data_IF_751520868081
#
_entry.id   IF_751520868081
#
_cell.length_a   1.000
_cell.length_b   1.000
_cell.length_c   1.000
_cell.angle_alpha   90.00
_cell.angle_beta   90.00
_cell.angle_gamma   90.00
#
_symmetry.space_group_name_H-M   'P 1'
#
loop_
_entity.id
_entity.type
_entity.pdbx_description
1 polymer ?
#
# COMPACT_ATOMS: atom_id res chain seq x y z
N UNK A 1 6.35 17.27 -33.46
CA UNK A 1 7.21 17.06 -31.78
C UNK A 1 6.93 15.41 -31.67
N UNK A 2 7.72 14.71 -31.53
CA UNK A 2 7.38 13.27 -31.11
C UNK A 2 7.06 13.12 -29.68
N UNK A 3 5.60 13.27 -29.73
CA UNK A 3 4.79 13.18 -28.45
C UNK A 3 5.33 12.50 -27.54
N UNK A 4 5.68 11.11 -27.76
CA UNK A 4 6.48 9.50 -27.25
C UNK A 4 7.51 10.80 -25.87
N UNK A 5 8.36 11.35 -26.69
CA UNK A 5 9.77 11.47 -26.63
C UNK A 5 9.42 13.07 -25.01
N UNK A 6 8.31 13.76 -25.50
CA UNK A 6 7.53 14.56 -24.73
C UNK A 6 7.36 14.10 -22.96
N UNK A 7 6.69 13.26 -23.36
CA UNK A 7 5.92 12.46 -22.22
C UNK A 7 7.10 11.58 -21.44
N UNK A 8 8.12 11.17 -21.87
CA UNK A 8 9.65 10.35 -21.86
C UNK A 8 10.13 11.23 -20.41
N UNK A 9 10.16 12.84 -21.25
CA UNK A 9 11.08 13.53 -20.65
C UNK A 9 10.30 14.13 -19.40
N UNK A 10 9.11 14.35 -19.25
CA UNK A 10 7.89 15.00 -18.53
C UNK A 10 8.24 13.49 -17.31
N UNK A 11 8.05 12.05 -17.58
CA UNK A 11 7.96 11.18 -16.52
C UNK A 11 9.01 10.62 -16.16
N UNK A 12 9.54 10.95 -16.69
CA UNK A 12 11.64 10.37 -16.94
C UNK A 12 12.14 11.07 -15.41
N UNK A 13 11.94 12.04 -14.74
CA UNK A 13 12.18 12.57 -13.48
C UNK A 13 11.43 11.89 -12.14
N UNK A 14 10.44 11.20 -12.74
CA UNK A 14 10.35 10.26 -11.18
C UNK A 14 9.15 11.02 -10.69
N UNK A 15 8.01 10.16 -9.93
CA UNK A 15 7.15 10.40 -8.64
C UNK A 15 7.62 11.62 -7.72
N UNK A 16 8.89 11.51 -7.16
CA UNK A 16 9.48 12.46 -6.69
C UNK A 16 9.57 13.83 -6.99
N UNK A 17 9.57 14.10 -8.37
CA UNK A 17 9.43 15.47 -8.98
C UNK A 17 8.06 15.89 -9.42
N UNK A 18 7.54 14.78 -10.24
CA UNK A 18 6.72 15.50 -10.90
C UNK A 18 5.37 15.56 -9.82
N UNK A 19 4.94 14.95 -8.70
CA UNK A 19 4.01 15.15 -7.68
C UNK A 19 4.12 16.71 -6.83
N UNK A 20 5.18 17.18 -6.34
CA UNK A 20 5.74 17.95 -5.73
C UNK A 20 5.35 19.41 -6.80
N UNK A 21 5.54 19.10 -7.94
CA UNK A 21 5.20 20.39 -9.49
C UNK A 21 4.00 20.52 -9.22
N UNK A 22 2.98 19.10 -9.86
CA UNK A 22 1.85 19.51 -9.80
C UNK A 22 1.17 19.88 -8.77
N UNK A 23 1.84 19.68 -7.75
CA UNK A 23 1.20 20.41 -6.34
C UNK A 23 1.48 21.67 -5.72
N UNK A 24 2.85 22.34 -6.35
CA UNK A 24 2.57 23.50 -6.97
C UNK A 24 2.11 24.65 -7.74
N UNK A 25 1.85 24.02 -8.87
CA UNK A 25 0.92 24.36 -9.77
C UNK A 25 -0.75 24.45 -9.50
N UNK A 26 -0.91 23.83 -8.86
CA UNK A 26 -2.31 23.49 -8.25
C UNK A 26 -2.56 24.34 -7.50
N UNK A 27 -1.45 24.66 -6.01
CA UNK A 27 -1.29 25.31 -5.48
C UNK A 27 -1.53 26.93 -5.50
N UNK A 28 -0.61 27.19 -6.65
CA UNK A 28 -0.96 28.51 -7.27
C UNK A 28 -2.52 28.96 -7.98
N UNK A 29 -2.61 27.53 -8.94
CA UNK A 29 -4.45 28.00 -8.91
C UNK A 29 -5.47 28.23 -7.93
N UNK A 30 -5.38 27.14 -7.32
CA UNK A 30 -6.12 27.81 -6.09
C UNK A 30 -5.59 28.62 -4.86
N UNK A 31 -4.64 29.84 -5.55
CA UNK A 31 -4.50 31.22 -4.76
C UNK A 31 -3.55 30.66 -3.56
N UNK A 32 -3.00 29.46 -3.33
CA UNK A 32 -2.05 29.63 -2.52
C UNK A 32 -0.83 30.68 -2.90
N UNK A 33 -0.34 31.23 -1.89
CA UNK A 33 1.50 32.42 -2.11
C UNK A 33 1.96 31.79 -2.73
N UNK A 34 2.80 32.25 -3.33
CA UNK A 34 4.06 31.31 -4.49
C UNK A 34 5.09 30.70 -3.07
N UNK A 35 5.39 31.36 -2.44
CA UNK A 35 6.11 31.34 -1.27
C UNK A 35 6.20 29.91 -0.75
N UNK A 36 4.50 30.17 -0.51
CA UNK A 36 4.03 28.71 0.70
C UNK A 36 3.45 27.58 -0.28
N UNK A 37 3.52 27.79 -1.57
CA UNK A 37 3.12 26.78 -2.87
C UNK A 37 4.36 26.24 -2.96
N UNK A 38 5.74 26.86 -3.07
CA UNK A 38 7.09 26.18 -3.54
C UNK A 38 7.46 25.30 -2.29
N UNK A 39 7.15 26.11 -1.16
CA UNK A 39 7.67 25.07 0.14
C UNK A 39 7.03 23.84 0.30
N UNK A 40 5.43 23.78 0.00
CA UNK A 40 4.99 22.87 0.10
C UNK A 40 5.35 21.96 -0.99
N UNK A 41 5.28 22.42 -2.17
CA UNK A 41 6.23 20.92 -2.85
C UNK A 41 7.16 20.24 -2.98
N UNK A 42 8.08 21.07 -2.03
CA UNK A 42 9.12 21.04 -1.85
C UNK A 42 9.45 20.05 -0.51
N UNK A 43 8.49 20.22 0.42
CA UNK A 43 8.41 19.22 1.71
C UNK A 43 8.06 18.39 0.97
N UNK A 44 6.81 17.68 0.69
CA UNK A 44 6.35 16.81 -0.29
C UNK A 44 7.26 16.07 -0.84
N UNK A 45 8.65 16.34 -1.34
CA UNK A 45 9.59 15.98 -2.52
C UNK A 45 10.67 15.77 -1.19
N UNK A 46 10.82 16.00 -0.29
CA UNK A 46 11.25 15.75 0.97
C UNK A 46 10.93 14.48 1.74
N UNK A 47 9.53 14.43 1.68
CA UNK A 47 8.79 12.97 2.63
C UNK A 47 8.82 11.77 1.38
N UNK A 48 8.36 12.24 0.39
CA UNK A 48 8.75 10.97 -1.02
C UNK A 48 10.09 10.51 -0.85
N UNK A 49 10.72 11.52 -0.77
CA UNK A 49 12.58 11.00 -0.94
C UNK A 49 13.13 10.28 0.30
N UNK A 50 12.86 10.81 1.66
CA UNK A 50 13.17 10.48 2.94
C UNK A 50 12.58 9.15 3.20
N UNK A 51 10.91 8.91 2.94
CA UNK A 51 10.53 8.09 3.21
C UNK A 51 10.91 6.79 2.00
N UNK A 52 11.18 6.74 1.03
CA UNK A 52 11.81 5.76 -0.09
C UNK A 52 13.39 6.12 0.10
N UNK A 53 14.01 6.44 0.99
CA UNK A 53 15.38 6.01 1.26
C UNK A 53 15.55 5.38 2.25
N UNK A 54 14.06 5.57 3.63
CA UNK A 54 13.67 4.68 4.63
C UNK A 54 13.83 3.09 4.10
N UNK A 55 12.53 2.69 3.56
CA UNK A 55 12.09 1.73 2.63
C UNK A 55 13.32 0.94 2.14
N UNK A 56 14.26 1.76 1.35
CA UNK A 56 15.14 1.31 0.69
C UNK A 56 16.50 0.46 1.44
N UNK A 57 16.54 1.39 2.22
CA UNK A 57 17.71 1.08 3.41
C UNK A 57 17.46 -0.19 4.16
N UNK A 58 16.08 -0.06 4.60
CA UNK A 58 15.07 -1.00 5.11
C UNK A 58 15.80 -2.58 4.33
N UNK A 59 14.92 -2.87 3.08
CA UNK A 59 14.81 -3.78 2.18
C UNK A 59 16.36 -4.08 1.91
N UNK A 60 17.20 -3.18 1.97
CA UNK A 60 18.89 -3.70 1.75
C UNK A 60 19.25 -4.08 2.99
N UNK A 61 18.74 -3.63 4.04
CA UNK A 61 19.70 -4.41 5.60
C UNK A 61 18.88 -5.95 5.51
N UNK A 62 17.82 -5.77 5.54
CA UNK A 62 16.78 -7.32 5.61
C UNK A 62 17.40 -8.25 5.05
N UNK A 63 17.32 -7.63 3.20
CA UNK A 63 17.17 -8.60 1.88
C UNK A 63 18.59 -9.87 2.43
N UNK A 64 19.73 -9.22 2.91
CA UNK A 64 20.91 -10.59 3.31
C UNK A 64 21.00 -11.22 3.80
N UNK A 65 19.87 -10.76 5.41
CA UNK A 65 20.04 -11.44 5.90
C UNK A 65 18.56 -12.94 5.68
N UNK A 66 17.25 -12.36 4.85
CA UNK A 66 16.34 -13.51 4.76
C UNK A 66 16.80 -14.47 3.93
N UNK A 67 17.78 -13.85 2.68
CA UNK A 67 18.81 -14.67 1.82
C UNK A 67 19.47 -15.28 2.38
N UNK A 68 19.80 -15.04 3.20
CA UNK A 68 21.18 -16.34 4.24
C UNK A 68 20.50 -17.27 4.76
N UNK A 69 19.33 -16.55 5.82
CA UNK A 69 18.40 -17.86 6.36
C UNK A 69 17.65 -18.66 5.50
N UNK A 70 17.35 -18.32 4.08
CA UNK A 70 17.00 -19.84 3.36
C UNK A 70 18.16 -20.38 2.76
N UNK A 71 19.18 -19.95 2.29
CA UNK A 71 20.60 -21.01 2.31
C UNK A 71 20.70 -22.33 3.53
N UNK A 72 20.52 -21.65 4.67
CA UNK A 72 20.42 -22.30 5.88
C UNK A 72 19.68 -23.04 6.27
N UNK A 73 18.45 -22.81 5.67
CA UNK A 73 17.14 -23.55 5.96
C UNK A 73 17.20 -24.43 4.97
N UNK A 74 17.75 -24.79 3.70
CA UNK A 74 17.50 -25.51 2.95
C UNK A 74 16.08 -24.94 1.89
N UNK A 75 15.97 -23.74 2.02
CA UNK A 75 14.68 -23.28 1.48
C UNK A 75 15.48 -22.70 -0.33
N UNK A 76 15.22 -23.71 -1.17
CA UNK A 76 15.47 -22.87 -2.54
C UNK A 76 14.57 -23.25 -3.31
N UNK A 77 14.00 -22.01 -3.68
CA UNK A 77 12.80 -21.05 -4.28
C UNK A 77 13.16 -20.39 -5.57
N UNK A 78 12.60 -20.99 -6.63
CA UNK A 78 13.07 -20.68 -7.92
C UNK A 78 12.91 -19.12 -8.44
N UNK A 79 11.88 -18.42 -7.67
CA UNK A 79 11.20 -17.15 -7.90
C UNK A 79 11.62 -16.16 -7.06
N UNK A 80 12.84 -15.08 -8.15
CA UNK A 80 13.29 -13.87 -7.64
C UNK A 80 12.58 -12.89 -6.98
N UNK A 81 12.39 -12.37 -5.63
CA UNK A 81 11.79 -11.44 -5.68
C UNK A 81 12.70 -9.83 -5.89
N UNK A 82 11.91 -9.22 -7.33
CA UNK A 82 12.20 -8.09 -7.00
C UNK A 82 11.84 -6.56 -6.60
N UNK A 83 10.63 -7.57 -5.72
CA UNK A 83 9.58 -5.94 -5.08
C UNK A 83 8.95 -4.79 -5.90
N UNK A 84 8.81 -3.94 -5.26
CA UNK A 84 7.65 -3.21 -6.11
C UNK A 84 8.93 -2.54 -6.94
N UNK A 85 9.69 -1.81 -7.17
CA UNK A 85 10.81 -1.31 -7.68
C UNK A 85 11.12 -1.82 -9.26
N UNK A 86 11.30 -2.87 -9.01
CA UNK A 86 11.70 -4.02 -9.64
C UNK A 86 10.55 -4.61 -10.64
N UNK A 87 9.16 -4.38 -10.12
CA UNK A 87 7.94 -4.70 -10.67
C UNK A 87 7.86 -3.26 -11.69
N UNK A 88 7.63 -2.21 -10.68
CA UNK A 88 7.37 -1.01 -11.53
C UNK A 88 7.75 -0.92 -13.11
N UNK A 89 9.82 -1.19 -12.72
CA UNK A 89 10.29 -1.23 -13.44
C UNK A 89 10.26 -1.88 -14.63
N UNK A 90 9.52 -3.16 -15.11
CA UNK A 90 9.40 -4.61 -15.95
C UNK A 90 8.07 -3.85 -16.17
N UNK A 91 7.24 -3.45 -15.83
CA UNK A 91 6.27 -2.92 -16.19
C UNK A 91 6.51 -1.81 -17.22
N UNK A 92 6.95 -0.64 -16.58
CA UNK A 92 6.95 0.52 -17.54
C UNK A 92 7.70 -0.28 -18.94
N UNK A 93 8.48 -0.80 -19.35
CA UNK A 93 9.15 -1.64 -20.26
C UNK A 93 8.24 -2.45 -21.40
N UNK A 94 6.51 -2.12 -20.62
CA UNK A 94 5.63 -2.58 -21.80
C UNK A 94 5.50 -1.42 -22.72
N UNK A 95 5.22 -1.93 -24.35
CA UNK A 95 5.09 -0.72 -24.98
C UNK A 95 3.69 -0.20 -24.56
N UNK A 96 2.90 -0.43 -24.05
CA UNK A 96 1.92 -0.02 -24.17
C UNK A 96 1.14 0.64 -22.70
N UNK A 97 2.36 0.78 -21.91
CA UNK A 97 2.07 0.96 -20.57
C UNK A 97 1.74 2.66 -19.86
N UNK A 98 2.34 3.16 -21.13
CA UNK A 98 1.63 4.75 -21.31
C UNK A 98 0.72 5.38 -21.72
N UNK A 99 -0.43 4.12 -22.19
CA UNK A 99 -1.88 4.53 -23.08
C UNK A 99 -2.43 4.11 -21.82
N UNK A 100 -2.16 3.65 -20.44
CA UNK A 100 -2.93 3.93 -19.65
C UNK A 100 -2.92 5.34 -18.54
N UNK A 101 -2.21 6.20 -18.75
CA UNK A 101 -2.32 7.85 -18.67
C UNK A 101 -3.70 7.96 -19.13
N UNK A 102 -3.92 7.91 -20.21
CA UNK A 102 -4.85 8.43 -21.04
C UNK A 102 -6.03 8.06 -20.49
N UNK A 103 -5.99 6.66 -19.77
CA UNK A 103 -7.18 5.67 -19.54
C UNK A 103 -7.62 6.10 -18.11
N UNK A 104 -6.63 5.96 -17.09
CA UNK A 104 -6.69 6.69 -15.49
C UNK A 104 -7.21 8.84 -16.00
N UNK A 105 -6.92 9.29 -16.48
CA UNK A 105 -7.28 10.26 -16.58
C UNK A 105 -8.68 10.98 -17.11
N UNK A 106 -8.88 10.03 -18.58
CA UNK A 106 -10.62 10.09 -18.83
C UNK A 106 -11.31 9.22 -17.96
N UNK A 107 -10.98 8.27 -17.29
CA UNK A 107 -12.24 7.56 -16.25
C UNK A 107 -12.22 8.69 -15.43
N UNK A 108 -11.07 9.09 -14.08
CA UNK A 108 -11.58 9.79 -13.30
C UNK A 108 -12.16 11.12 -13.62
N UNK A 109 -11.68 11.78 -14.94
CA UNK A 109 -12.65 13.11 -15.37
C UNK A 109 -14.02 12.85 -15.65
N UNK A 110 -14.53 11.20 -16.02
CA UNK A 110 -15.83 10.89 -16.27
C UNK A 110 -16.87 10.83 -15.01
N UNK A 111 -15.92 10.43 -14.03
CA UNK A 111 -16.38 9.93 -12.82
C UNK A 111 -16.45 11.50 -12.44
N UNK A 112 -15.33 12.13 -12.14
CA UNK A 112 -15.96 13.96 -11.58
C UNK A 112 -16.73 14.26 -12.04
N UNK A 113 -16.97 14.70 -13.26
CA UNK A 113 -18.22 15.19 -13.96
C UNK A 113 -19.65 14.64 -14.11
N UNK A 114 -19.78 13.07 -13.59
CA UNK A 114 -21.12 12.82 -13.94
C UNK A 114 -20.97 12.67 -12.05
N UNK A 115 -20.53 12.87 -11.05
CA UNK A 115 -20.37 13.28 -10.02
C UNK A 115 -20.43 11.98 -9.34
N UNK A 116 -19.74 10.48 -9.78
CA UNK A 116 -19.37 9.64 -9.01
C UNK A 116 -18.55 9.21 -8.08
N UNK A 117 -17.26 10.21 -8.41
CA UNK A 117 -16.10 10.45 -7.10
C UNK A 117 -15.83 11.84 -6.52
N UNK A 118 -15.52 12.08 -5.65
CA UNK A 118 -14.81 12.79 -5.68
C UNK A 118 -13.62 13.36 -5.12
N UNK A 119 -13.42 12.33 -5.67
CA UNK A 119 -11.30 12.23 -5.38
C UNK A 119 -10.71 12.31 -7.05
N UNK A 120 -9.78 13.35 -7.20
CA UNK A 120 -8.71 13.45 -8.15
C UNK A 120 -7.76 12.58 -8.17
N UNK A 121 -7.43 11.65 -8.66
CA UNK A 121 -6.03 11.24 -8.07
C UNK A 121 -5.10 12.17 -9.32
N UNK A 122 -3.81 12.79 -8.28
CA UNK A 122 -2.82 13.49 -8.86
C UNK A 122 -1.88 12.77 -8.77
N UNK A 123 -1.39 11.15 -8.63
CA UNK A 123 -0.61 10.51 -8.39
C UNK A 123 -0.44 9.93 -9.78
N UNK A 124 0.41 10.30 -10.83
CA UNK A 124 0.23 9.60 -11.86
C UNK A 124 1.51 8.47 -12.44
N UNK A 125 2.59 8.52 -11.51
CA UNK A 125 3.20 7.38 -11.62
C UNK A 125 2.92 6.18 -11.21
N UNK A 126 2.10 5.58 -9.91
CA UNK A 126 1.46 4.74 -10.03
C UNK A 126 -0.03 4.72 -10.59
N UNK A 127 0.10 5.12 -11.69
CA UNK A 127 -0.45 4.31 -13.26
C UNK A 127 0.13 3.18 -13.80
N UNK A 128 1.56 2.46 -13.30
CA UNK A 128 2.28 1.93 -13.66
C UNK A 128 1.35 0.41 -12.94
N UNK A 129 0.86 0.71 -11.47
CA UNK A 129 0.14 -0.52 -11.25
C UNK A 129 -0.98 -0.91 -11.93
N UNK A 130 -2.06 0.20 -12.84
CA UNK A 130 -2.65 -0.39 -13.24
C UNK A 130 -2.06 -0.72 -14.87
N UNK A 131 -1.27 -0.32 -15.47
CA UNK A 131 -0.76 -0.85 -16.49
C UNK A 131 -0.41 -2.61 -16.13
N UNK A 132 0.08 -2.70 -15.24
CA UNK A 132 0.96 -4.05 -14.44
C UNK A 132 -0.06 -5.05 -14.98
N UNK A 133 -1.80 -4.47 -14.35
CA UNK A 133 -3.28 -5.00 -14.32
C UNK A 133 -3.60 -5.62 -16.14
N UNK A 134 -3.15 -4.97 -16.45
CA UNK A 134 -3.53 -4.89 -17.85
C UNK A 134 -2.75 -5.68 -18.40
N UNK A 135 -1.35 -5.93 -18.48
CA UNK A 135 -0.59 -6.59 -18.87
C UNK A 135 -0.80 -8.28 -18.70
N UNK A 136 -1.08 -8.31 -17.10
CA UNK A 136 -0.86 -9.67 -16.62
C UNK A 136 -2.75 -10.13 -17.30
N UNK A 137 -3.37 -9.45 -17.26
CA UNK A 137 -4.83 -9.47 -17.31
C UNK A 137 -4.41 -9.96 -19.10
N UNK A 138 -4.04 -9.04 -19.87
CA UNK A 138 -3.47 -10.02 -21.51
C UNK A 138 -2.74 -10.71 -21.72
N UNK A 139 -1.88 -10.77 -21.03
CA UNK A 139 -0.84 -11.87 -21.05
C UNK A 139 -1.37 -13.17 -21.07
N UNK A 140 -1.96 -13.33 -20.08
CA UNK A 140 -3.31 -14.86 -19.21
C UNK A 140 -4.60 -15.04 -20.16
N UNK A 141 -5.22 -13.93 -20.53
CA UNK A 141 -6.30 -14.24 -21.53
C UNK A 141 -6.01 -13.57 -22.89
N UNK A 142 -4.87 -13.26 -23.33
CA UNK A 142 -4.61 -12.90 -25.14
C UNK A 142 -5.93 -11.76 -25.28
N UNK A 143 -6.55 -11.23 -24.56
CA UNK A 143 -7.68 -10.28 -25.06
C UNK A 143 -7.08 -8.88 -23.87
N UNK A 144 -6.88 -8.60 -25.40
CA UNK A 144 -6.40 -6.66 -25.04
C UNK A 144 -7.52 -6.11 -24.66
N UNK A 145 -8.85 -6.18 -25.67
CA UNK A 145 -9.66 -5.62 -25.12
C UNK A 145 -10.64 -5.66 -23.75
N UNK A 146 -10.36 -6.80 -23.10
CA UNK A 146 -10.61 -7.77 -21.42
C UNK A 146 -9.75 -6.51 -21.04
N UNK A 147 -7.91 -6.61 -21.21
CA UNK A 147 -7.50 -5.52 -20.23
C UNK A 147 -7.48 -4.39 -20.08
N UNK A 148 -8.39 -3.37 -21.12
CA UNK A 148 -8.23 -2.27 -20.87
C UNK A 148 -9.40 -2.06 -20.06
N UNK A 149 -10.55 -3.42 -20.04
CA UNK A 149 -11.70 -3.31 -19.16
C UNK A 149 -11.09 -3.59 -17.79
N UNK A 150 -10.53 -4.30 -17.39
CA UNK A 150 -9.81 -4.50 -16.09
C UNK A 150 -9.11 -3.21 -15.86
N UNK A 151 -8.01 -2.88 -16.54
CA UNK A 151 -7.68 -1.35 -15.98
C UNK A 151 -8.86 -0.24 -15.51
N UNK A 152 -9.68 -0.08 -16.55
CA UNK A 152 -10.48 0.70 -15.70
C UNK A 152 -11.52 0.36 -14.60
N UNK A 153 -11.71 -1.12 -14.62
CA UNK A 153 -12.31 -1.67 -12.99
C UNK A 153 -11.21 -1.32 -12.09
N UNK A 154 -10.12 -1.55 -11.98
CA UNK A 154 -9.26 -1.26 -11.22
C UNK A 154 -9.15 0.34 -11.09
N UNK A 155 -9.28 1.11 -11.77
CA UNK A 155 -9.44 2.85 -11.92
C UNK A 155 -10.71 3.24 -10.86
N UNK A 156 -11.72 2.67 -11.13
CA UNK A 156 -12.97 2.83 -10.40
C UNK A 156 -12.88 2.47 -9.08
N UNK A 157 -12.24 0.82 -8.87
CA UNK A 157 -12.10 1.24 -7.14
C UNK A 157 -10.92 1.52 -6.59
N UNK A 158 -10.07 2.24 -7.09
CA UNK A 158 -8.92 3.30 -6.87
C UNK A 158 -9.61 4.70 -6.54
N UNK A 159 -10.66 5.04 -7.65
CA UNK A 159 -11.16 5.70 -7.21
C UNK A 159 -12.13 6.42 -5.86
N UNK A 160 -12.60 5.18 -6.09
CA UNK A 160 -13.67 4.99 -4.59
C UNK A 160 -12.93 4.07 -3.65
N UNK A 161 -11.77 3.65 -3.68
CA UNK A 161 -11.05 3.53 -2.32
C UNK A 161 -10.87 4.95 -1.93
N UNK A 162 -10.53 5.68 -2.97
CA UNK A 162 -9.96 7.30 -2.31
C UNK A 162 -11.28 8.15 -1.21
N UNK A 163 -12.75 7.92 -2.52
CA UNK A 163 -13.80 8.68 -2.02
C UNK A 163 -14.31 7.82 -0.06
N UNK A 164 -13.67 6.47 0.19
CA UNK A 164 -14.13 5.76 1.61
C UNK A 164 -13.24 6.06 2.28
N UNK A 165 -12.05 6.24 2.10
CA UNK A 165 -10.56 6.34 2.99
C UNK A 165 -10.44 7.69 3.58
N UNK A 166 -10.98 8.78 2.61
CA UNK A 166 -10.91 10.27 3.07
C UNK A 166 -10.98 10.85 4.46
N UNK A 167 -12.54 10.51 4.91
CA UNK A 167 -12.61 11.02 6.15
C UNK A 167 -11.77 10.44 7.38
N UNK A 168 -11.59 8.87 7.23
CA UNK A 168 -10.46 8.05 8.40
C UNK A 168 -8.64 8.75 8.08
N UNK A 169 -8.24 9.07 7.28
CA UNK A 169 -7.50 9.68 6.82
C UNK A 169 -7.07 10.97 7.27
N UNK A 170 -8.33 12.06 7.42
CA UNK A 170 -8.08 13.40 8.25
C UNK A 170 -8.34 13.23 9.55
N UNK A 171 -9.13 12.09 9.70
CA UNK A 171 -9.53 12.54 11.20
C UNK A 171 -8.06 11.64 12.12
N UNK A 172 -7.32 10.79 11.48
CA UNK A 172 -6.55 9.82 12.07
C UNK A 172 -4.89 10.14 11.59
N UNK A 173 -4.90 11.36 10.93
CA UNK A 173 -3.89 11.63 10.16
C UNK A 173 -3.95 13.27 9.93
N UNK A 174 -4.98 14.12 10.27
CA UNK A 174 -4.78 15.25 10.48
C UNK A 174 -4.93 15.64 8.81
N UNK A 175 -4.47 15.08 7.69
CA UNK A 175 -4.71 15.28 6.20
C UNK A 175 -5.68 15.49 5.58
N UNK A 176 -6.17 16.98 5.61
CA UNK A 176 -7.15 17.47 5.52
C UNK A 176 -7.31 17.63 3.86
N UNK A 177 -8.41 17.39 2.83
CA UNK A 177 -8.52 17.16 1.74
C UNK A 177 -7.63 16.03 0.43
N UNK A 178 -6.63 15.40 1.43
CA UNK A 178 -6.20 14.32 0.79
C UNK A 178 -6.34 12.74 1.17
N UNK A 179 -6.56 11.90 0.15
CA UNK A 179 -6.11 10.07 0.58
C UNK A 179 -5.36 9.59 -0.29
N UNK A 180 -5.81 8.31 -0.73
CA UNK A 180 -4.51 7.14 -0.84
C UNK A 180 -5.82 6.64 -2.26
N UNK A 181 -5.89 6.69 -3.19
CA UNK A 181 -6.22 6.23 -4.08
C UNK A 181 -5.79 5.17 -4.76
N UNK A 182 -4.71 4.35 -4.45
CA UNK A 182 -4.17 3.05 -5.44
C UNK A 182 -4.87 1.54 -4.78
N UNK A 183 -4.53 0.97 -5.32
CA UNK A 183 -4.88 -0.37 -4.98
C UNK A 183 -4.09 -1.47 -4.47
N UNK A 184 -3.55 -0.88 -3.66
CA UNK A 184 -3.20 -1.51 -2.35
C UNK A 184 -3.85 -1.94 -0.86
N UNK A 185 -4.89 -0.53 -0.93
CA UNK A 185 -5.58 -0.30 -0.14
C UNK A 185 -7.00 -1.54 -0.14
N UNK A 186 -7.01 -2.03 -1.32
CA UNK A 186 -7.88 -2.75 -2.09
C UNK A 186 -8.40 -4.48 -1.14
N UNK A 187 -6.84 -4.50 -0.18
CA UNK A 187 -6.73 -5.38 0.27
C UNK A 187 -7.85 -5.09 1.64
N UNK A 188 -7.95 -4.16 2.11
CA UNK A 188 -9.31 -4.46 3.03
C UNK A 188 -10.30 -4.71 2.39
N UNK A 189 -10.81 -4.96 1.37
CA UNK A 189 -12.17 -5.94 0.67
C UNK A 189 -11.63 -7.25 1.14
N UNK A 190 -10.64 -8.03 1.19
CA UNK A 190 -10.69 -9.74 1.39
C UNK A 190 -10.43 -9.46 2.89
N UNK A 191 -9.66 -8.64 3.57
CA UNK A 191 -9.84 -8.86 4.75
C UNK A 191 -11.08 -8.22 5.49
N UNK A 192 -12.21 -7.41 4.91
CA UNK A 192 -13.71 -7.24 5.64
C UNK A 192 -14.01 -8.42 6.45
N UNK A 193 -14.41 -9.66 5.38
CA UNK A 193 -15.08 -10.74 6.28
C UNK A 193 -14.56 -11.12 7.49
N UNK A 194 -13.42 -11.23 7.76
CA UNK A 194 -12.56 -11.93 9.03
C UNK A 194 -12.53 -10.49 9.91
N UNK A 195 -12.10 -9.41 9.48
CA UNK A 195 -12.21 -8.57 10.23
C UNK A 195 -13.63 -8.27 11.13
N UNK A 196 -14.40 -8.50 10.55
CA UNK A 196 -16.09 -8.58 10.73
C UNK A 196 -16.71 -9.47 11.81
N UNK A 197 -16.42 -10.81 11.45
CA UNK A 197 -16.15 -11.80 12.59
C UNK A 197 -15.34 -11.80 13.68
N UNK A 198 -14.19 -10.90 13.56
CA UNK A 198 -13.39 -9.92 14.98
C UNK A 198 -14.68 -9.57 15.80
N UNK A 199 -15.38 -8.72 15.21
CA UNK A 199 -16.10 -8.05 16.04
C UNK A 199 -17.10 -8.62 17.49
N UNK A 200 -17.25 -10.18 17.13
CA UNK A 200 -17.62 -11.12 18.03
C UNK A 200 -16.93 -11.91 18.93
N UNK A 201 -15.58 -11.06 19.20
CA UNK A 201 -14.47 -11.65 19.71
C UNK A 201 -14.11 -10.44 20.54
N UNK A 202 -14.46 -10.63 22.21
CA UNK A 202 -14.26 -9.84 23.09
C UNK A 202 -12.32 -8.61 22.96
N UNK A 203 -11.59 -9.92 22.73
CA UNK A 203 -10.32 -9.53 22.48
C UNK A 203 -9.95 -8.30 21.38
N UNK A 204 -10.76 -8.41 20.31
CA UNK A 204 -10.23 -7.69 19.17
C UNK A 204 -11.21 -6.13 19.32
N UNK A 205 -12.26 -5.94 20.30
CA UNK A 205 -12.66 -5.13 20.54
C UNK A 205 -11.94 -3.77 21.84
N UNK A 206 -11.23 -4.09 21.91
CA UNK A 206 -10.04 -3.20 22.44
C UNK A 206 -8.97 -2.09 22.11
N UNK A 207 -8.72 -1.13 22.25
CA UNK A 207 -7.61 -0.52 21.71
C UNK A 207 -6.26 -1.47 21.74
N UNK A 208 -5.64 -1.75 21.02
CA UNK A 208 -4.29 -2.14 20.64
C UNK A 208 -3.51 -1.17 19.65
N UNK A 209 -3.23 -0.27 20.56
CA UNK A 209 -2.15 0.95 19.74
C UNK A 209 -1.00 0.64 20.43
N UNK A 210 -0.01 1.47 19.94
CA UNK A 210 1.95 1.47 20.23
C UNK A 210 1.89 1.72 21.94
N UNK A 211 0.61 3.26 21.73
CA UNK A 211 0.60 3.39 23.52
C UNK A 211 0.45 2.50 24.54
N UNK A 212 -0.80 1.84 24.08
CA UNK A 212 -1.32 0.86 25.12
C UNK A 212 -0.40 -0.42 25.28
N UNK A 213 0.48 -0.43 24.22
CA UNK A 213 1.45 -1.73 24.56
C UNK A 213 2.49 -1.10 25.33
N UNK A 214 2.77 0.56 25.07
CA UNK A 214 3.62 1.01 25.98
C UNK A 214 3.55 0.66 27.29
N UNK A 215 2.04 0.85 27.83
CA UNK A 215 1.49 0.57 29.14
C UNK A 215 1.84 -0.69 29.64
N UNK A 216 1.97 -1.48 28.59
CA UNK A 216 2.39 -3.30 29.27
C UNK A 216 3.37 -3.66 28.90
N UNK A 217 4.28 -3.56 28.18
CA UNK A 217 5.46 -3.90 27.76
C UNK A 217 6.73 -2.64 28.02
N UNK A 218 6.13 -1.73 28.23
CA UNK A 218 7.44 -0.06 27.93
C UNK A 218 7.92 -0.20 26.96
N UNK A 219 9.53 -0.03 27.31
CA UNK A 219 10.38 0.54 26.09
C UNK A 219 10.40 -1.22 25.31
N UNK A 220 9.38 -1.70 24.96
CA UNK A 220 10.12 -3.13 24.12
C UNK A 220 8.86 -2.55 22.88
N UNK A 221 7.48 -1.73 22.94
CA UNK A 221 6.49 -1.04 22.48
C UNK A 221 7.12 0.14 21.56
N UNK A 222 8.52 0.59 21.94
CA UNK A 222 9.02 1.93 21.23
C UNK A 222 9.72 1.10 19.36
N UNK A 223 8.88 2.15 18.52
CA UNK A 223 8.89 1.43 17.06
C UNK A 223 10.84 0.95 17.18
N UNK A 224 11.43 2.09 17.70
CA UNK A 224 13.12 1.59 17.27
C UNK A 224 13.69 0.65 17.96
N UNK A 225 13.03 -0.09 18.93
CA UNK A 225 13.11 -1.08 19.85
C UNK A 225 12.83 -2.29 19.33
N UNK A 226 11.44 -1.54 18.76
CA UNK A 226 10.80 -3.21 17.82
C UNK A 226 11.75 -3.83 17.28
N UNK A 227 11.95 -2.90 15.74
CA UNK A 227 12.79 -2.57 14.92
C UNK A 227 13.97 -3.34 15.33
N UNK A 228 14.88 -3.03 16.03
CA UNK A 228 15.92 -3.34 16.90
C UNK A 228 16.24 -4.55 17.13
N UNK A 229 14.58 -5.57 17.94
CA UNK A 229 14.48 -6.81 18.33
C UNK A 229 14.13 -7.88 17.33
N UNK A 230 13.70 -7.28 15.99
CA UNK A 230 13.29 -8.53 14.96
C UNK A 230 14.48 -8.12 13.89
N UNK A 231 15.33 -6.78 13.85
CA UNK A 231 16.24 -7.20 13.24
C UNK A 231 17.75 -8.31 13.99
N UNK A 232 18.00 -8.34 14.95
CA UNK A 232 18.31 -8.87 16.07
C UNK A 232 18.12 -10.29 15.19
N UNK A 233 16.82 -10.91 15.76
CA UNK A 233 16.16 -12.14 15.62
C UNK A 233 15.96 -12.52 14.30
N UNK A 234 16.09 -11.90 13.49
CA UNK A 234 16.55 -12.44 11.63
C UNK A 234 17.64 -12.40 11.21
N UNK A 235 18.86 -11.52 11.80
CA UNK A 235 20.32 -12.04 11.90
C UNK A 235 21.15 -13.37 12.78
N UNK A 236 20.09 -13.43 13.73
CA UNK A 236 20.78 -14.65 14.11
C UNK A 236 20.31 -15.76 13.69
N UNK A 237 18.88 -15.98 13.02
CA UNK A 237 18.47 -17.11 11.96
C UNK A 237 19.02 -17.40 10.68
N UNK A 238 19.82 -16.40 10.32
CA UNK A 238 20.56 -16.01 9.17
C UNK A 238 22.21 -16.51 9.67
N UNK A 239 22.42 -17.24 10.77
CA UNK A 239 23.35 -17.05 11.05
C UNK A 239 24.64 -15.98 11.15
N UNK A 240 24.46 -14.76 11.57
CA UNK A 240 25.53 -14.03 11.23
C UNK A 240 25.98 -13.95 12.63
N UNK A 241 27.48 -13.54 12.37
CA UNK A 241 28.31 -13.18 13.40
C UNK A 241 27.67 -11.99 14.17
N UNK A 242 27.32 -12.19 16.09
CA UNK A 242 27.56 -10.83 16.71
C UNK A 242 27.23 -9.87 16.25
N UNK A 243 28.27 -9.44 15.93
CA UNK A 243 28.76 -7.96 15.13
C UNK A 243 27.80 -7.94 14.05
N UNK A 244 27.77 -8.84 13.50
CA UNK A 244 26.66 -7.81 11.95
C UNK A 244 25.01 -8.18 12.65
N UNK A 245 25.23 -9.14 13.48
CA UNK A 245 23.68 -9.03 13.80
C UNK A 245 23.13 -8.03 14.43
N UNK A 246 24.06 -7.18 15.64
CA UNK A 246 24.10 -5.85 16.12
C UNK A 246 23.73 -4.86 14.79
N UNK A 247 25.02 -4.85 13.88
CA UNK A 247 24.57 -3.96 13.15
C UNK A 247 23.00 -4.30 12.31
N UNK A 248 22.97 -5.15 11.98
CA UNK A 248 21.29 -5.34 11.24
C UNK A 248 20.07 -4.54 12.36
N UNK A 249 20.26 -5.08 13.57
CA UNK A 249 19.54 -4.48 14.68
C UNK A 249 19.60 -3.17 15.07
N UNK A 250 20.59 -2.27 15.08
CA UNK A 250 20.58 -1.24 14.70
C UNK A 250 19.96 -0.16 13.99
N UNK A 251 20.50 -0.93 12.05
CA UNK A 251 19.63 -0.56 11.14
C UNK A 251 18.56 -0.75 11.15
N UNK A 252 17.95 -1.63 11.28
CA UNK A 252 16.55 -1.79 11.42
C UNK A 252 15.55 -0.82 12.45
N UNK A 253 16.24 -0.85 13.54
CA UNK A 253 16.07 0.01 14.80
C UNK A 253 15.92 1.55 14.66
N UNK A 254 17.06 2.48 13.67
CA UNK A 254 17.07 3.17 13.32
C UNK A 254 16.31 3.84 11.96
N UNK A 255 15.92 2.93 11.29
CA UNK A 255 15.21 2.98 10.06
C UNK A 255 13.60 3.09 10.65
N UNK A 256 13.31 2.38 11.64
CA UNK A 256 11.68 2.52 12.14
C UNK A 256 11.65 3.77 13.12
N UNK A 257 12.72 4.49 13.54
CA UNK A 257 12.78 5.97 14.37
C UNK A 257 12.69 7.35 13.03
N UNK A 258 13.43 6.47 11.78
CA UNK A 258 13.07 7.72 10.68
C UNK A 258 11.58 8.10 10.31
N UNK A 259 11.25 6.74 10.38
CA UNK A 259 9.99 7.08 9.83
C UNK A 259 8.37 8.25 9.72
N UNK A 260 8.57 8.03 10.96
CA UNK A 260 7.67 9.49 11.42
C UNK A 260 7.81 10.58 11.02
N UNK A 261 9.14 11.01 11.35
CA UNK A 261 9.44 12.14 11.10
C UNK A 261 10.16 12.64 9.83
N UNK A 262 10.06 11.63 8.78
CA UNK A 262 10.10 12.03 7.31
C UNK A 262 8.14 11.93 7.11
N UNK A 263 7.53 11.31 7.65
CA UNK A 263 6.10 11.45 6.77
C UNK A 263 5.43 13.06 7.72
N UNK A 264 6.02 13.18 8.64
CA UNK A 264 6.04 14.63 8.97
C UNK A 264 5.65 15.78 7.93
N UNK A 265 6.72 16.03 6.90
CA UNK A 265 7.13 16.54 5.44
C UNK A 265 5.75 16.29 4.81
N UNK A 266 5.36 15.12 4.95
CA UNK A 266 3.81 15.02 3.89
C UNK A 266 2.89 16.19 4.53
N UNK A 267 2.77 16.06 6.50
CA UNK A 267 1.20 17.02 6.51
C UNK A 267 1.49 18.55 6.40
N UNK A 268 3.35 18.66 6.42
CA UNK A 268 3.43 20.33 6.25
C UNK A 268 3.24 21.08 4.99
N UNK A 269 3.26 19.77 4.04
CA UNK A 269 3.12 20.23 2.37
C UNK A 269 1.80 20.08 2.36
N UNK A 270 1.03 19.39 2.61
CA UNK A 270 -0.30 19.15 2.34
C UNK A 270 -1.46 19.88 3.24
N UNK A 271 -1.19 19.59 4.34
CA UNK A 271 -2.30 20.88 5.24
C UNK A 271 -2.58 22.01 4.67
N UNK A 272 -1.40 22.83 4.35
CA UNK A 272 -2.03 24.31 3.55
C UNK A 272 -2.42 24.30 2.33
N UNK A 273 -2.18 22.64 1.34
CA UNK A 273 -2.57 22.92 0.35
C UNK A 273 -4.10 22.27 0.50
N UNK A 274 -4.69 21.46 1.36
CA UNK A 274 -5.69 20.86 1.19
C UNK A 274 -7.05 21.72 1.85
N UNK A 275 -6.60 23.13 2.65
CA UNK A 275 -6.95 24.17 3.39
C UNK A 275 -7.45 24.75 2.19
N UNK A 276 -6.66 25.35 1.70
CA UNK A 276 -6.30 26.21 0.47
C UNK A 276 -7.79 26.21 -0.71
N UNK A 277 -7.35 24.33 -1.16
CA UNK A 277 -8.22 23.98 -2.21
C UNK A 277 -9.39 23.94 -1.65
N UNK A 278 -10.16 23.88 -0.37
CA UNK A 278 -10.90 23.36 0.28
C UNK A 278 -11.95 24.64 0.65
N UNK A 279 -11.02 26.08 0.31
CA UNK A 279 -11.73 27.57 0.59
C UNK A 279 -11.75 27.77 -0.57
N UNK A 280 -10.86 27.35 -2.05
CA UNK A 280 -11.03 27.81 -3.47
C UNK A 280 -12.31 27.27 -3.73
N UNK A 281 -12.38 25.47 -3.84
CA UNK A 281 -13.53 25.13 -4.24
C UNK A 281 -14.89 25.68 -3.70
N UNK A 282 -14.95 25.92 -1.96
CA UNK A 282 -16.19 26.46 -1.61
C UNK A 282 -16.69 27.68 -2.71
N UNK A 283 -15.89 28.37 -3.13
CA UNK A 283 -15.80 29.84 -3.62
C UNK A 283 -16.29 29.75 -5.41
N UNK A 284 -15.74 28.67 -5.93
CA UNK A 284 -16.15 28.21 -7.21
C UNK A 284 -16.74 26.90 -8.00
N UNK A 285 -17.32 26.01 -6.59
CA UNK A 285 -17.68 25.27 -6.98
C UNK A 285 -18.68 24.78 -6.15
N UNK A 286 -19.72 25.40 -6.07
CA UNK A 286 -21.00 25.55 -4.89
C UNK A 286 -21.05 24.03 -4.95
N UNK A 287 -21.12 23.34 -3.54
CA UNK A 287 -22.14 22.00 -2.79
C UNK A 287 -21.35 21.06 -2.71
N UNK A 288 -19.73 20.84 -3.97
CA UNK A 288 -18.90 20.15 -4.06
C UNK A 288 -17.61 19.91 -3.28
N UNK A 289 -17.22 18.80 -2.49
CA UNK A 289 -15.76 18.82 -1.53
C UNK A 289 -15.16 17.81 -2.68
N UNK A 290 -14.06 18.00 -2.89
CA UNK A 290 -13.52 17.76 -3.91
C UNK A 290 -11.79 16.99 -2.68
N UNK A 291 -11.27 15.97 -3.08
CA UNK A 291 -10.15 15.39 -2.13
C UNK A 291 -9.06 14.69 -3.37
N UNK A 292 -7.56 14.47 -3.06
CA UNK A 292 -6.66 14.48 -3.66
C UNK A 292 -5.97 13.53 -3.56
N UNK A 293 -6.16 12.12 -4.57
CA UNK A 293 -5.55 10.89 -4.11
C UNK A 293 -3.99 11.34 -4.64
N UNK A 294 -3.34 10.36 -3.38
CA UNK A 294 -1.98 10.39 -3.54
C UNK A 294 -1.38 8.80 -2.95
N UNK A 295 -0.28 8.48 -3.16
CA UNK A 295 0.33 7.13 -2.43
C UNK A 295 0.10 7.00 -1.33
N UNK A 296 0.50 5.77 -0.77
CA UNK A 296 0.40 5.31 0.39
C UNK A 296 1.29 6.08 1.43
N UNK A 297 2.24 6.40 1.00
CA UNK A 297 3.54 7.00 2.00
C UNK A 297 2.98 8.06 3.12
N UNK A 298 1.83 8.63 2.47
CA UNK A 298 1.04 9.43 3.26
C UNK A 298 0.77 9.00 4.75
N UNK A 299 -0.15 7.66 4.77
CA UNK A 299 0.02 7.08 5.70
C UNK A 299 0.83 7.03 7.00
N UNK A 300 2.37 6.83 6.20
CA UNK A 300 3.61 6.47 7.00
C UNK A 300 4.01 7.20 8.23
N UNK A 301 3.04 8.06 8.81
CA UNK A 301 3.23 8.41 10.02
C UNK A 301 2.46 7.49 11.06
N UNK A 302 1.89 6.46 10.72
CA UNK A 302 1.00 5.32 11.80
C UNK A 302 2.55 4.60 11.87
N UNK A 303 2.59 4.91 13.91
CA UNK A 303 3.49 3.24 13.72
C UNK A 303 2.99 2.39 13.51
N UNK A 304 1.73 1.87 13.91
CA UNK A 304 1.22 0.42 13.71
C UNK A 304 1.71 0.12 12.43
N UNK A 305 1.02 0.79 11.70
CA UNK A 305 1.51 0.39 10.32
C UNK A 305 2.97 -0.27 10.01
N UNK A 306 3.91 0.21 10.70
CA UNK A 306 5.34 -0.10 10.24
C UNK A 306 5.45 -1.20 11.34
N UNK A 307 4.98 -1.27 12.54
CA UNK A 307 4.93 -2.22 13.38
C UNK A 307 4.53 -3.33 12.86
N UNK A 308 3.81 -3.38 12.47
CA UNK A 308 2.47 -4.57 11.71
C UNK A 308 3.34 -5.07 10.17
N UNK A 309 4.27 -4.40 9.46
CA UNK A 309 4.79 -4.76 8.45
C UNK A 309 6.03 -5.28 8.77
N UNK A 310 6.94 -5.03 9.77
CA UNK A 310 8.05 -5.62 10.71
C UNK A 310 7.57 -6.75 11.17
N UNK A 311 7.10 -6.95 11.71
CA UNK A 311 6.69 -8.00 12.27
C UNK A 311 6.21 -9.04 11.56
N UNK A 312 5.53 -8.81 10.27
CA UNK A 312 5.16 -9.62 9.14
C UNK A 312 6.15 -10.30 8.89
N UNK A 313 7.60 -9.63 8.47
CA UNK A 313 8.55 -10.21 7.75
C UNK A 313 8.82 -11.60 8.17
N UNK A 314 9.15 -11.96 9.66
CA UNK A 314 9.60 -13.40 9.74
C UNK A 314 8.28 -14.42 9.87
N UNK A 315 7.58 -13.88 9.81
CA UNK A 315 5.85 -14.41 9.26
C UNK A 315 6.44 -14.80 7.85
N UNK A 316 6.46 -13.96 6.93
CA UNK A 316 6.25 -14.19 5.65
C UNK A 316 7.44 -14.76 5.00
N UNK A 317 8.99 -15.20 5.86
CA UNK A 317 9.87 -16.11 5.66
C UNK A 317 9.35 -17.56 5.95
N UNK A 318 8.77 -17.94 6.93
CA UNK A 318 7.79 -18.76 7.67
C UNK A 318 7.02 -19.58 6.45
N UNK A 319 6.08 -18.52 6.05
CA UNK A 319 4.82 -19.12 5.19
C UNK A 319 5.72 -18.97 3.93
N UNK A 320 6.83 -18.61 3.31
CA UNK A 320 7.34 -19.09 2.07
C UNK A 320 7.77 -20.59 2.16
N UNK A 321 8.71 -20.87 3.34
CA UNK A 321 9.02 -22.02 3.99
C UNK A 321 7.77 -23.17 3.55
N UNK A 322 6.62 -23.40 4.10
CA UNK A 322 6.04 -24.28 4.24
C UNK A 322 4.82 -24.19 3.62
N UNK A 323 4.37 -23.13 2.92
CA UNK A 323 3.45 -23.26 1.68
C UNK A 323 3.51 -24.29 0.77
N UNK A 324 2.81 -25.05 0.51
CA UNK A 324 3.36 -26.32 -0.61
C UNK A 324 2.90 -25.31 -2.04
N UNK A 325 3.45 -25.46 -3.13
CA UNK A 325 3.75 -25.19 -4.39
C UNK A 325 3.90 -23.31 -3.89
N UNK A 326 4.34 -22.96 -3.21
CA UNK A 326 5.13 -21.64 -3.27
C UNK A 326 6.18 -21.66 -3.60
N UNK A 327 6.69 -20.64 -4.70
CA UNK A 327 8.43 -20.27 -5.85
C UNK A 327 8.83 -19.21 -4.92
N UNK A 328 8.17 -18.32 -4.31
CA UNK A 328 8.69 -17.46 -3.63
C UNK A 328 9.46 -17.08 -2.27
N UNK A 329 10.47 -16.68 -2.38
CA UNK A 329 11.18 -16.00 -1.00
C UNK A 329 11.13 -14.48 -1.12
N UNK A 330 10.38 -14.18 -0.41
CA UNK A 330 9.92 -12.63 0.21
C UNK A 330 11.52 -12.09 0.47
N UNK A 331 11.93 -11.25 -0.28
CA UNK A 331 13.15 -10.35 -0.03
C UNK A 331 13.17 -9.01 -0.34
N UNK A 332 12.86 -8.57 -1.47
CA UNK A 332 13.31 -6.91 -1.97
C UNK A 332 11.40 -6.66 -1.56
N UNK A 333 10.74 -7.58 -1.90
CA UNK A 333 9.37 -7.00 -1.47
C UNK A 333 8.81 -7.59 -0.03
N UNK A 334 9.71 -7.67 0.86
CA UNK A 334 9.57 -8.76 1.96
C UNK A 334 8.61 -7.54 3.34
N UNK A 335 8.78 -6.30 2.89
CA UNK A 335 7.63 -5.35 3.48
C UNK A 335 6.46 -5.45 2.68
N UNK A 336 5.55 -6.03 3.41
CA UNK A 336 4.16 -6.13 2.42
C UNK A 336 3.33 -5.11 3.13
N UNK A 337 3.25 -4.24 2.39
CA UNK A 337 2.95 -2.61 2.45
C UNK A 337 1.04 -2.94 1.91
N UNK A 338 0.55 -3.98 1.25
CA UNK A 338 -0.87 -4.13 0.97
C UNK A 338 -1.37 -4.51 2.70
N UNK A 339 -0.77 -5.56 3.08
CA UNK A 339 -1.31 -5.47 4.50
C UNK A 339 -1.39 -4.68 5.67
N UNK A 340 -0.44 -4.02 5.32
CA UNK A 340 -0.27 -2.72 6.26
C UNK A 340 -1.13 -1.37 6.07
N UNK A 341 -1.17 -1.46 4.71
CA UNK A 341 -2.06 -0.12 4.51
C UNK A 341 -4.08 -0.87 4.60
N UNK A 342 -4.29 -1.54 3.89
CA UNK A 342 -5.20 -1.84 4.37
C UNK A 342 -5.74 -2.62 5.65
N UNK A 343 -4.64 -3.42 6.67
CA UNK A 343 -5.24 -3.24 7.56
C UNK A 343 -5.11 -2.29 8.33
N UNK A 344 -4.43 -1.27 8.46
CA UNK A 344 -4.60 0.12 9.11
C UNK A 344 -5.60 1.02 8.71
N UNK A 345 -6.42 1.03 7.68
CA UNK A 345 -7.88 1.90 7.13
C UNK A 345 -8.89 1.11 7.67
N UNK A 346 -9.13 -0.52 7.36
CA UNK A 346 -9.80 -1.27 8.22
C UNK A 346 -10.59 -1.30 8.98
N UNK A 347 -9.38 -1.62 9.77
CA UNK A 347 -9.23 -1.61 11.57
C UNK A 347 -8.73 -0.24 12.65
N UNK A 348 -8.33 0.55 12.07
CA UNK A 348 -8.32 2.09 12.68
C UNK A 348 -6.82 1.75 13.36
N UNK A 349 -6.12 1.45 12.82
CA UNK A 349 -5.09 1.18 13.80
C UNK A 349 -4.61 0.43 14.55
N UNK A 350 -5.37 -0.71 15.03
CA UNK A 350 -5.49 -1.47 15.60
C UNK A 350 -4.72 -2.51 15.77
N UNK A 351 -3.70 -2.82 16.09
CA UNK A 351 -2.63 -3.48 15.99
C UNK A 351 -2.75 -5.08 15.88
N UNK A 352 -3.71 -5.72 16.85
CA UNK A 352 -3.92 -6.75 16.93
C UNK A 352 -4.58 -7.51 15.89
N UNK A 353 -5.30 -6.82 15.54
CA UNK A 353 -6.46 -7.19 14.26
C UNK A 353 -6.10 -7.26 13.34
N UNK A 354 -4.58 -5.75 12.88
CA UNK A 354 -3.77 -6.15 11.88
C UNK A 354 -2.57 -7.33 11.83
N UNK A 355 -2.17 -7.25 12.77
CA UNK A 355 -1.39 -9.10 12.85
C UNK A 355 -1.68 -9.95 12.42
N UNK A 356 -3.15 -10.35 13.09
CA UNK A 356 -3.99 -11.34 12.75
C UNK A 356 -4.20 -11.51 10.85
N UNK A 357 -4.87 -10.24 10.67
CA UNK A 357 -5.31 -9.95 9.61
C UNK A 357 -4.16 -10.34 8.49
N UNK A 358 -2.87 -10.23 9.04
CA UNK A 358 -1.74 -9.91 8.17
C UNK A 358 -1.00 -11.50 7.96
N UNK A 359 -1.64 -12.32 9.14
CA UNK A 359 -1.11 -13.93 9.05
C UNK A 359 -1.94 -14.78 8.33
N UNK A 360 -3.06 -14.13 8.63
CA UNK A 360 -4.35 -15.18 7.61
C UNK A 360 -4.30 -15.05 6.08
N UNK A 361 -3.55 -13.36 5.71
CA UNK A 361 -3.84 -13.06 4.16
C UNK A 361 -2.26 -13.55 3.61
N UNK A 362 -1.37 -13.07 4.47
CA UNK A 362 0.17 -13.34 3.81
C UNK A 362 0.13 -14.36 2.83
N UNK A 363 -0.21 -15.71 2.65
CA UNK A 363 -0.19 -16.81 2.14
C UNK A 363 -0.68 -16.12 0.55
N UNK A 364 -2.10 -15.21 0.60
CA UNK A 364 -2.12 -14.77 -1.35
C UNK A 364 -1.66 -14.22 -1.87
N UNK A 365 -0.73 -13.20 -0.98
CA UNK A 365 0.33 -12.80 -1.44
C UNK A 365 1.54 -13.29 -2.13
N UNK A 366 1.93 -14.48 -1.36
CA UNK A 366 2.84 -15.65 -1.91
C UNK A 366 2.65 -16.30 -2.85
N UNK A 367 1.02 -17.02 -2.65
CA UNK A 367 0.53 -17.74 -4.18
C UNK A 367 0.35 -16.57 -4.78
N UNK A 368 -0.20 -15.35 -5.33
CA UNK A 368 0.00 -13.96 -6.34
C UNK A 368 1.20 -14.60 -6.94
N UNK A 369 2.17 -13.83 -6.12
CA UNK A 369 3.71 -14.02 -6.83
C UNK A 369 3.99 -15.28 -7.49
N UNK A 370 3.83 -16.25 -6.39
CA UNK A 370 4.10 -17.21 -7.51
C UNK A 370 3.46 -17.84 -8.86
N UNK A 371 2.32 -17.26 -8.84
CA UNK A 371 1.35 -17.70 -10.00
C UNK A 371 1.69 -16.84 -10.97
N UNK A 372 1.80 -15.25 -10.70
CA UNK A 372 2.43 -14.23 -11.58
C UNK A 372 3.67 -14.27 -12.10
N UNK A 373 4.57 -14.95 -11.21
CA UNK A 373 6.02 -15.09 -11.98
C UNK A 373 6.82 -15.18 -13.14
N UNK A 374 5.81 -16.70 -13.83
CA UNK A 374 6.24 -16.61 -15.59
C UNK A 374 5.49 -15.36 -15.99
N UNK A 375 4.85 -14.63 -15.79
CA UNK A 375 4.05 -13.41 -16.82
C UNK A 375 5.14 -12.41 -16.33
N UNK A 376 5.74 -12.02 -15.05
CA UNK A 376 6.84 -11.19 -14.99
C UNK A 376 8.36 -11.26 -15.60
N UNK A 377 8.35 -12.62 -15.38
CA UNK A 377 9.49 -13.41 -16.31
C UNK A 377 9.79 -13.04 -17.75
N UNK A 378 8.57 -12.75 -18.48
CA UNK A 378 7.95 -12.97 -19.97
C UNK A 378 8.08 -11.93 -20.17
N UNK A 379 7.45 -10.70 -19.59
CA UNK A 379 8.07 -9.11 -19.24
C UNK A 379 9.33 -8.81 -19.22
N UNK A 380 10.04 -9.13 -18.41
CA UNK A 380 11.11 -9.02 -18.29
C UNK A 380 12.31 -9.29 -19.27
N UNK A 381 12.11 -10.67 -19.66
CA UNK A 381 12.84 -11.28 -20.73
C UNK A 381 12.49 -10.53 -22.10
N UNK A 382 11.18 -10.16 -22.60
CA UNK A 382 11.16 -9.81 -24.21
C UNK A 382 11.17 -8.83 -24.39
N UNK A 383 11.54 -7.64 -23.47
CA UNK A 383 12.16 -6.19 -22.94
C UNK A 383 13.30 -5.99 -23.00
N UNK A 384 13.84 -7.17 -22.38
CA UNK A 384 15.37 -6.91 -21.45
C UNK A 384 15.44 -6.17 -20.55
N UNK A 385 14.10 -5.44 -19.73
CA UNK A 385 13.94 -4.82 -19.13
C UNK A 385 14.89 -5.16 -17.77
N UNK A 386 14.91 -6.63 -17.23
CA UNK A 386 15.67 -7.02 -16.08
C UNK A 386 16.47 -8.37 -16.99
N UNK A 387 17.44 -8.58 -15.98
CA UNK A 387 18.55 -9.51 -16.13
C UNK A 387 17.99 -11.04 -15.47
N UNK A 388 17.37 -11.94 -15.92
CA UNK A 388 16.93 -13.35 -15.59
C UNK A 388 17.63 -13.94 -15.52
N UNK A 389 18.01 -14.91 -14.37
CA UNK A 389 19.17 -15.69 -14.13
C UNK A 389 18.24 -17.07 -15.09
N UNK A 390 19.31 -17.96 -15.92
CA UNK A 390 18.94 -19.28 -16.50
C UNK A 390 18.42 -20.08 -15.18
N UNK A 391 17.09 -20.65 -15.42
CA UNK A 391 16.65 -21.22 -14.68
C UNK A 391 15.82 -20.66 -13.50
N UNK A 392 15.90 -19.81 -13.31
CA UNK A 392 14.66 -18.73 -12.47
C UNK A 392 13.52 -17.93 -13.11
N UNK A 393 12.75 -17.68 -11.95
CA UNK A 393 11.42 -16.85 -12.60
C UNK A 393 12.10 -15.24 -11.80
N UNK A 394 11.41 -13.92 -12.29
CA UNK A 394 11.18 -13.01 -11.47
C UNK A 394 9.77 -12.47 -10.83
N UNK A 395 9.51 -12.17 -9.26
CA UNK A 395 8.13 -12.12 -9.21
C UNK A 395 8.25 -10.59 -8.36
N UNK A 396 7.16 -10.37 -7.65
CA UNK A 396 7.18 -9.47 -6.54
C UNK A 396 6.36 -9.69 -5.54
N UNK A 397 6.79 -10.17 -4.31
CA UNK A 397 6.52 -11.22 -2.71
C UNK A 397 4.96 -10.41 -2.13
N UNK A 398 5.06 -9.12 -2.46
CA UNK A 398 4.04 -7.81 -2.02
C UNK A 398 3.01 -7.30 -3.41
N UNK A 399 2.79 -8.07 -4.25
CA UNK A 399 2.16 -7.69 -5.27
C UNK A 399 0.71 -7.43 -4.67
N UNK A 400 -0.13 -5.88 -5.47
CA UNK A 400 -1.04 -5.33 -4.83
C UNK A 400 -2.03 -6.11 -5.60
N UNK A 401 -3.29 -6.34 -4.45
CA UNK A 401 -4.26 -7.10 -5.12
C UNK A 401 -4.33 -8.28 -6.28
N UNK A 402 -3.08 -9.32 -5.97
CA UNK A 402 -3.23 -10.58 -6.51
C UNK A 402 -4.41 -11.01 -6.62
N UNK A 403 -5.59 -11.29 -5.62
CA UNK A 403 -6.92 -11.80 -5.94
C UNK A 403 -8.19 -10.90 -7.00
N UNK A 404 -7.65 -9.42 -7.40
CA UNK A 404 -8.56 -8.96 -8.04
C UNK A 404 -7.95 -9.41 -9.56
N UNK A 405 -6.42 -9.28 -9.66
CA UNK A 405 -6.11 -9.32 -11.06
C UNK A 405 -5.98 -11.24 -11.53
N UNK A 406 -5.70 -12.55 -10.56
CA UNK A 406 -5.90 -12.92 -10.75
C UNK A 406 -7.71 -13.48 -11.37
N UNK A 407 -8.36 -13.07 -10.67
CA UNK A 407 -9.91 -13.41 -11.10
C UNK A 407 -10.14 -12.44 -12.33
N UNK A 408 -9.84 -11.26 -12.56
CA UNK A 408 -9.75 -10.82 -14.17
C UNK A 408 -8.70 -11.47 -14.91
N UNK A 409 -7.97 -11.81 -14.70
CA UNK A 409 -7.25 -12.71 -15.99
C UNK A 409 -7.42 -13.70 -16.32
N UNK A 410 -8.08 -14.62 -15.26
CA UNK A 410 -8.91 -16.26 -15.53
C UNK A 410 -9.98 -15.82 -16.44
N UNK A 411 -11.19 -14.66 -15.80
CA UNK A 411 -12.51 -14.33 -16.31
C UNK A 411 -12.28 -13.71 -17.89
N UNK A 412 -10.80 -13.39 -18.16
CA UNK A 412 -11.02 -13.21 -19.50
C UNK A 412 -10.24 -14.49 -20.70
N UNK A 413 -10.58 -15.43 -19.73
CA UNK A 413 -10.02 -16.64 -20.37
C UNK A 413 -11.76 -17.73 -20.51
N UNK A 414 -13.03 -16.92 -20.14
CA UNK A 414 -14.00 -17.58 -19.93
C UNK A 414 -14.33 -18.14 -18.88
N UNK A 415 -12.94 -18.37 -17.60
CA UNK A 415 -13.28 -19.33 -16.61
C UNK A 415 -14.25 -18.85 -15.53
N UNK A 416 -15.51 -19.64 -15.64
CA UNK A 416 -17.08 -19.41 -15.05
C UNK A 416 -16.79 -19.02 -13.29
N UNK A 417 -15.91 -19.88 -12.92
CA UNK A 417 -15.60 -19.96 -11.38
C UNK A 417 -14.81 -18.92 -11.57
N UNK A 418 -13.60 -18.26 -12.17
CA UNK A 418 -13.27 -16.95 -12.01
C UNK A 418 -14.26 -15.63 -12.17
N UNK A 419 -14.89 -15.83 -12.98
CA UNK A 419 -16.09 -15.17 -13.41
C UNK A 419 -17.36 -14.70 -12.18
N UNK A 420 -17.36 -15.77 -11.50
CA UNK A 420 -18.18 -15.83 -10.20
C UNK A 420 -17.59 -15.65 -8.82
N UNK A 421 -16.31 -15.73 -8.57
CA UNK A 421 -15.35 -15.20 -8.04
C UNK A 421 -15.28 -14.20 -8.21
N UNK A 422 -15.24 -13.07 -9.51
CA UNK A 422 -15.11 -11.79 -9.80
C UNK A 422 -16.58 -11.09 -9.18
N UNK A 423 -17.47 -11.56 -9.56
CA UNK A 423 -18.51 -10.47 -9.16
C UNK A 423 -18.44 -10.83 -7.87
N UNK A 424 -18.16 -12.09 -7.25
CA UNK A 424 -18.26 -12.28 -5.55
C UNK A 424 -17.13 -10.82 -4.78
N UNK A 425 -15.91 -10.94 -5.58
CA UNK A 425 -14.87 -9.97 -4.88
C UNK A 425 -15.52 -8.36 -5.15
N UNK A 426 -16.25 -8.03 -6.47
CA UNK A 426 -16.64 -6.88 -6.30
C UNK A 426 -18.22 -6.68 -5.61
N UNK A 427 -18.99 -7.40 -5.29
CA UNK A 427 -19.80 -7.48 -4.31
C UNK A 427 -19.30 -6.97 -2.87
N UNK A 428 -18.34 -7.80 -2.11
CA UNK A 428 -17.46 -7.62 -1.27
C UNK A 428 -17.45 -6.47 -1.05
N UNK A 429 -16.58 -5.90 -2.06
CA UNK A 429 -15.67 -4.57 -2.26
C UNK A 429 -17.30 -3.17 -1.79
N UNK A 430 -18.36 -3.68 -2.46
CA UNK A 430 -19.22 -2.87 -2.71
C UNK A 430 -20.14 -2.99 -1.11
N UNK A 431 -20.11 -4.15 -0.77
CA UNK A 431 -20.50 -4.01 0.74
C UNK A 431 -19.16 -3.39 1.95
N UNK A 432 -18.41 -3.56 1.94
CA UNK A 432 -17.31 -3.04 2.33
C UNK A 432 -17.20 -1.04 2.37
N UNK A 433 -17.55 -0.68 1.13
CA UNK A 433 -17.89 0.69 1.02
C UNK A 433 -19.16 1.05 1.08
N UNK A 434 -20.50 0.54 1.11
CA UNK A 434 -21.29 0.99 1.89
C UNK A 434 -21.03 0.95 3.89
N UNK A 435 -20.61 -0.43 4.63
CA UNK A 435 -20.39 -0.46 5.58
C UNK A 435 -19.10 0.69 5.96
N UNK A 436 -18.22 1.29 5.28
CA UNK A 436 -18.00 2.27 5.91
C UNK A 436 -18.55 3.58 5.92
N UNK A 437 -19.25 3.48 4.88
CA UNK A 437 -20.01 4.96 5.41
C UNK A 437 -21.65 5.04 5.69
N UNK A 438 -21.81 3.89 6.57
CA UNK A 438 -22.52 3.43 7.42
C UNK A 438 -22.41 3.84 8.82
N UNK A 439 -21.21 3.13 8.97
CA UNK A 439 -20.98 3.12 10.27
C UNK A 439 -19.79 3.94 10.95
N UNK A 440 -19.51 4.18 12.38
CA UNK A 440 -18.93 4.85 12.60
C UNK A 440 -17.10 4.53 12.48
N UNK A 441 -16.23 5.41 11.83
CA UNK A 441 -14.85 5.10 11.53
C UNK A 441 -14.17 4.25 12.45
N UNK A 442 -13.12 3.12 11.65
CA UNK A 442 -13.01 2.11 13.08
C UNK A 442 -12.53 2.61 13.75
N UNK A 443 -11.19 3.68 14.12
CA UNK A 443 -10.62 4.11 15.09
C UNK A 443 -11.40 5.04 16.24
N UNK A 444 -12.61 4.97 15.97
CA UNK A 444 -14.04 5.80 16.88
C UNK A 444 -14.11 4.71 17.31
N UNK A 445 -14.67 3.35 17.12
CA UNK A 445 -15.65 2.38 17.74
C UNK A 445 -14.75 1.84 18.87
N UNK A 446 -14.00 1.98 18.83
CA UNK A 446 -13.04 1.03 20.14
C UNK A 446 -13.36 2.21 21.06
N UNK A 447 -12.93 4.06 20.62
CA UNK A 447 -13.09 4.62 22.16
C UNK A 447 -14.56 4.45 22.64
N UNK A 448 -15.56 3.93 21.68
CA UNK A 448 -17.06 3.93 22.00
C UNK A 448 -17.60 2.96 22.69
N UNK A 449 -16.89 2.19 22.89
CA UNK A 449 -16.75 0.57 23.47
C UNK A 449 -16.57 0.57 24.68
N UNK A 450 -14.72 1.24 24.80
CA UNK A 450 -14.44 1.61 26.42
C UNK A 450 -15.38 2.66 27.39
N UNK A 451 -16.23 3.47 26.34
CA UNK A 451 -17.06 3.85 27.47
C UNK A 451 -18.61 3.58 27.41
N UNK A 452 -18.90 2.40 26.68
CA UNK A 452 -19.62 1.58 27.41
C UNK A 452 -19.28 0.90 28.15
N UNK A 453 -18.35 -0.01 28.37
CA UNK A 453 -17.29 -0.60 29.49
C UNK A 453 -17.73 0.34 30.85
N UNK A 454 -17.25 1.43 30.63
CA UNK A 454 -17.19 2.15 31.56
C UNK A 454 -18.46 2.52 32.14
N UNK A 455 -19.44 2.91 31.49
CA UNK A 455 -20.66 3.10 32.35
C UNK A 455 -21.74 1.62 32.51
N UNK A 456 -21.25 0.63 32.09
CA UNK A 456 -22.09 -0.40 32.38
C UNK A 456 -21.37 -1.16 34.03
N UNK A 457 -20.07 -0.69 34.41
CA UNK A 457 -19.25 -0.69 35.31
C UNK A 457 -19.40 0.35 36.24
N UNK A 458 -20.45 0.87 37.17
CA UNK A 458 -20.52 1.70 38.33
C UNK A 458 -19.52 1.06 39.25
N UNK A 459 -18.63 2.56 39.69
CA UNK A 459 -18.08 2.41 40.82
C UNK A 459 -18.08 1.42 42.04
N UNK A 460 -17.86 -0.13 41.96
CA UNK A 460 -17.26 -0.88 43.01
C UNK A 460 -16.37 -0.12 43.69
N UNK A 461 -17.13 0.75 44.91
CA UNK A 461 -16.06 1.03 46.09
C UNK A 461 -15.67 2.20 45.92
N UNK A 462 -15.51 3.40 46.81
CA UNK A 462 -15.15 4.11 47.87
C UNK A 462 -14.20 3.45 48.66
#
# INVERSE_FOLDING_TARGET
MDWNNVVQAILGVGSQVLIPILIIILGLIFGMKPSKAFLSGLYLATGFIGMSMAINQLTTAVSPAAKALAQHTSINLPAVDFGWPGAAAITWAWPMAFVFFAVEIIINLIMLLANLTKTLNADMWNVWGIALTAYMVYSISGSLPWAFVAAGIQIIISLKLGDMWAEEIKTDFGLVGVTTTHIEAFTATIMFPVNWVMNYIPVFNKKWDARDLKKKIGILSEPVVMGAIIGFILALAGRYSVGAALNLAVTVGAVMAIFPPMAKFFMDALTPFGTTMSNFMKKHVKGREFVIGLDWPILGQSTELWVTMVLMIPISIVYAAILPGNKVLPIAGVINYCIGVGGLLLTGGNLLRMIVLGIIYEPLFLYGATYFSGVFTKLATSTGAAKVPKGSEVTWSSIEAPDLRFLMAQAGRLNWLAIIGLIVLLALFVLLYQYMKKNPLPGKRYEALEKKETKATPAAGK
#
